data_IF_059478250720
#
_entry.id   IF_059478250720
#
_cell.length_a   1.000
_cell.length_b   1.000
_cell.length_c   1.000
_cell.angle_alpha   90.00
_cell.angle_beta   90.00
_cell.angle_gamma   90.00
#
_symmetry.space_group_name_H-M   'P 1'
#
loop_
_entity.id
_entity.type
_entity.pdbx_description
1 polymer ?
#
# COMPACT_ATOMS: atom_id res chain seq x y z
N UNK A 1 -39.90 -5.87 -17.80
CA UNK A 1 -39.17 -7.07 -17.60
C UNK A 1 -37.20 -6.64 -17.04
N UNK A 2 -37.50 -6.77 -15.63
CA UNK A 2 -36.23 -6.30 -14.92
C UNK A 2 -35.38 -7.18 -15.30
N UNK A 3 -34.05 -5.57 -15.72
CA UNK A 3 -32.88 -7.13 -16.03
C UNK A 3 -32.45 -7.22 -13.91
N UNK A 4 -32.33 -8.44 -13.85
CA UNK A 4 -31.50 -9.15 -13.03
C UNK A 4 -29.92 -8.44 -13.27
N UNK A 5 -28.96 -7.47 -12.99
CA UNK A 5 -27.90 -7.48 -13.13
C UNK A 5 -27.33 -8.93 -11.89
N UNK A 6 -26.00 -9.34 -12.77
CA UNK A 6 -24.96 -10.61 -11.84
C UNK A 6 -24.70 -10.40 -10.85
N UNK A 7 -25.08 -10.81 -9.52
CA UNK A 7 -23.96 -10.49 -8.66
C UNK A 7 -22.76 -10.46 -8.63
N UNK A 8 -21.70 -9.37 -8.24
CA UNK A 8 -20.43 -9.34 -8.90
C UNK A 8 -19.81 -10.50 -7.75
N UNK A 9 -18.71 -11.49 -8.39
CA UNK A 9 -18.41 -12.56 -7.79
C UNK A 9 -17.22 -11.74 -6.32
N UNK A 10 -17.53 -11.93 -5.52
CA UNK A 10 -16.62 -11.42 -4.50
C UNK A 10 -15.62 -12.25 -4.10
N UNK A 11 -14.13 -11.32 -5.19
CA UNK A 11 -13.06 -11.93 -4.94
C UNK A 11 -12.47 -11.90 -4.08
N UNK A 12 -12.19 -12.84 -3.52
CA UNK A 12 -11.34 -13.80 -1.69
C UNK A 12 -10.01 -13.81 -2.74
N UNK A 13 -9.26 -12.55 -2.10
CA UNK A 13 -7.52 -12.75 -2.07
C UNK A 13 -6.81 -13.96 -1.34
N UNK A 14 -6.75 -14.85 -1.61
CA UNK A 14 -6.71 -16.24 -0.70
C UNK A 14 -4.89 -16.62 -1.53
N UNK A 15 -4.34 -16.50 -2.63
CA UNK A 15 -3.54 -16.51 -3.45
C UNK A 15 -2.50 -15.54 -3.63
N UNK A 16 -1.34 -15.55 -4.42
CA UNK A 16 -0.78 -14.88 -4.71
C UNK A 16 -1.02 -14.27 -5.94
N UNK A 17 -1.66 -15.25 -7.04
CA UNK A 17 -2.61 -15.39 -7.95
C UNK A 17 -3.32 -14.65 -8.21
N UNK A 18 -4.16 -14.50 -7.23
CA UNK A 18 -5.51 -13.68 -7.07
C UNK A 18 -4.58 -12.20 -7.10
N UNK A 19 -3.68 -11.71 -6.18
CA UNK A 19 -3.17 -10.65 -6.25
C UNK A 19 -2.54 -10.17 -7.25
N UNK A 20 -1.84 -11.10 -8.02
CA UNK A 20 -1.48 -10.37 -9.62
C UNK A 20 -2.59 -10.45 -10.56
N UNK A 21 -3.96 -11.01 -10.74
CA UNK A 21 -4.75 -10.86 -11.32
C UNK A 21 -4.98 -9.37 -11.14
N UNK A 22 -5.22 -8.84 -10.04
CA UNK A 22 -5.75 -7.24 -9.90
C UNK A 22 -4.33 -6.48 -10.09
N UNK A 23 -2.98 -6.99 -9.93
CA UNK A 23 -2.35 -6.05 -10.22
C UNK A 23 -1.60 -6.46 -11.88
N UNK A 24 -2.88 -6.74 -12.55
CA UNK A 24 -2.51 -6.58 -13.96
C UNK A 24 -2.52 -5.41 -14.57
N UNK A 25 -2.61 -4.12 -14.41
CA UNK A 25 -2.48 -2.87 -14.66
C UNK A 25 -0.22 -2.82 -15.01
N UNK A 26 0.00 -3.48 -14.09
CA UNK A 26 1.63 -3.18 -13.59
C UNK A 26 2.49 -4.46 -14.50
N UNK A 27 2.67 -3.87 -15.58
CA UNK A 27 3.25 -4.45 -16.74
C UNK A 27 4.46 -5.30 -16.45
N UNK A 28 5.24 -4.85 -14.91
CA UNK A 28 6.37 -6.14 -14.96
C UNK A 28 5.73 -7.07 -13.94
N UNK A 29 6.05 -7.83 -14.47
CA UNK A 29 5.83 -9.24 -13.43
C UNK A 29 6.43 -9.80 -12.10
N UNK A 30 7.86 -9.35 -12.44
CA UNK A 30 8.96 -9.35 -11.10
C UNK A 30 8.38 -8.63 -10.03
N UNK A 31 7.71 -7.06 -10.24
CA UNK A 31 7.46 -6.35 -9.29
C UNK A 31 6.09 -6.86 -9.04
N UNK A 32 5.36 -7.23 -10.17
CA UNK A 32 3.82 -7.76 -9.59
C UNK A 32 3.79 -8.74 -8.72
N UNK A 33 4.71 -10.11 -8.90
CA UNK A 33 5.17 -11.08 -8.08
C UNK A 33 5.74 -10.64 -6.75
N UNK A 34 6.49 -9.55 -6.42
CA UNK A 34 7.27 -8.52 -5.43
C UNK A 34 5.80 -8.17 -4.30
N UNK A 35 5.29 -7.46 -4.60
CA UNK A 35 3.88 -6.58 -4.57
C UNK A 35 3.08 -8.17 -3.41
N UNK A 36 2.92 -8.90 -4.51
CA UNK A 36 1.88 -10.07 -3.79
C UNK A 36 2.50 -10.88 -2.96
N UNK A 37 3.74 -10.78 -3.11
CA UNK A 37 4.30 -11.60 -1.46
C UNK A 37 4.12 -10.91 -0.66
N UNK A 38 4.29 -9.50 -0.56
CA UNK A 38 4.26 -8.42 0.49
C UNK A 38 2.72 -8.63 1.03
N UNK A 39 1.85 -8.47 -0.02
CA UNK A 39 0.25 -8.98 0.76
C UNK A 39 -0.11 -9.77 1.04
N UNK A 40 0.77 -11.10 0.94
CA UNK A 40 0.39 -12.85 1.20
C UNK A 40 1.04 -12.20 3.09
N UNK A 41 2.55 -11.68 2.74
CA UNK A 41 3.02 -11.53 3.86
C UNK A 41 1.91 -10.60 5.14
N UNK A 42 1.24 -9.87 4.88
CA UNK A 42 0.55 -8.90 5.02
C UNK A 42 -0.68 -9.70 6.04
N UNK A 43 -1.34 -11.07 5.45
CA UNK A 43 -2.50 -11.94 5.69
C UNK A 43 -1.51 -12.68 6.55
N UNK A 44 -0.42 -12.58 6.26
CA UNK A 44 0.06 -13.48 7.55
C UNK A 44 0.52 -13.12 8.82
N UNK A 45 1.24 -11.80 9.17
CA UNK A 45 1.03 -11.19 9.76
C UNK A 45 -0.19 -10.75 10.69
N UNK A 46 -1.58 -10.33 9.92
CA UNK A 46 -2.99 -10.19 10.44
C UNK A 46 -3.02 -11.18 11.13
N UNK A 47 -3.20 -12.29 10.25
CA UNK A 47 -3.26 -13.73 11.43
C UNK A 47 -3.10 -14.15 12.57
N UNK A 48 -1.62 -14.20 12.89
CA UNK A 48 -0.75 -14.08 14.14
C UNK A 48 -1.13 -13.08 14.80
N UNK A 49 -1.63 -12.04 14.49
CA UNK A 49 -2.35 -10.46 15.56
C UNK A 49 -3.59 -11.40 16.46
N UNK A 50 -4.34 -12.00 15.40
CA UNK A 50 -5.93 -12.43 15.67
C UNK A 50 -5.73 -13.67 16.21
N UNK A 51 -4.35 -14.48 15.96
CA UNK A 51 -4.26 -15.64 16.60
C UNK A 51 -3.93 -16.04 18.05
N UNK A 52 -2.44 -15.11 18.13
CA UNK A 52 -1.93 -15.46 19.44
C UNK A 52 -1.64 -14.41 20.23
N UNK A 53 -2.83 -13.33 20.36
CA UNK A 53 -3.66 -12.45 21.63
C UNK A 53 -1.56 -11.94 22.15
N UNK A 54 -0.21 -11.64 20.98
CA UNK A 54 0.53 -11.32 21.69
C UNK A 54 1.18 -10.15 22.90
N UNK A 55 1.67 -10.15 24.22
CA UNK A 55 1.94 -9.75 24.53
C UNK A 55 2.11 -8.03 23.90
N UNK A 56 1.81 -6.84 24.79
CA UNK A 56 2.20 -5.85 24.59
C UNK A 56 2.72 -5.18 23.50
N UNK A 57 4.23 -5.35 23.81
CA UNK A 57 5.14 -5.46 23.08
C UNK A 57 5.63 -5.86 21.60
N UNK A 58 5.53 -6.95 22.30
CA UNK A 58 5.39 -8.17 20.75
C UNK A 58 4.09 -7.47 19.67
N UNK A 59 2.49 -7.11 20.46
CA UNK A 59 1.71 -6.44 19.89
C UNK A 59 2.17 -4.98 19.04
N UNK A 60 2.71 -3.82 19.29
CA UNK A 60 3.51 -3.05 18.99
C UNK A 60 4.36 -3.34 18.35
N UNK A 61 5.17 -4.66 18.58
CA UNK A 61 6.15 -4.48 16.66
C UNK A 61 5.33 -5.11 15.72
N UNK A 62 4.43 -5.97 16.27
CA UNK A 62 3.58 -6.37 15.06
C UNK A 62 2.68 -5.18 14.57
N UNK A 63 2.34 -4.53 15.00
CA UNK A 63 1.47 -3.40 14.60
C UNK A 63 2.74 -2.73 13.39
N UNK A 64 3.75 -2.16 13.87
CA UNK A 64 4.77 -1.17 13.84
C UNK A 64 5.23 -2.16 11.86
N UNK A 65 4.97 -3.71 12.21
CA UNK A 65 5.45 -4.21 11.01
C UNK A 65 5.03 -4.14 9.83
N UNK A 66 3.16 -4.42 10.34
CA UNK A 66 2.21 -4.11 9.26
C UNK A 66 2.09 -2.73 8.90
N UNK A 67 1.91 -2.17 9.36
CA UNK A 67 2.14 -0.32 9.30
C UNK A 67 3.41 -0.60 8.16
N UNK A 68 4.43 -0.53 8.02
CA UNK A 68 6.09 -0.46 7.39
C UNK A 68 5.46 -1.50 6.06
N UNK A 69 5.04 -2.45 6.16
CA UNK A 69 4.96 -3.67 5.10
C UNK A 69 3.92 -2.47 3.95
N UNK A 70 2.58 -1.86 4.49
CA UNK A 70 1.87 -0.93 3.98
C UNK A 70 2.65 0.12 3.12
N UNK A 71 3.87 0.25 3.43
CA UNK A 71 4.35 1.28 3.10
C UNK A 71 5.16 0.95 1.98
N UNK A 72 5.63 -0.38 2.32
CA UNK A 72 6.49 -1.06 0.86
C UNK A 72 5.65 -1.13 -0.15
N UNK A 73 4.41 -1.91 -0.08
CA UNK A 73 3.20 -2.11 -1.58
C UNK A 73 3.11 -0.99 -1.98
N UNK A 74 2.84 0.21 -1.09
CA UNK A 74 2.67 1.60 -1.76
C UNK A 74 3.92 1.90 -2.10
N UNK A 75 4.92 2.02 -2.48
CA UNK A 75 6.14 2.76 -3.24
C UNK A 75 6.45 1.64 -4.33
N UNK A 76 6.93 0.41 -4.17
CA UNK A 76 6.53 -0.61 -5.31
C UNK A 76 5.41 -0.25 -5.94
N UNK A 77 4.46 -0.13 -6.17
CA UNK A 77 3.50 0.30 -7.16
C UNK A 77 3.92 1.90 -7.50
N UNK A 78 4.20 2.40 -6.33
CA UNK A 78 4.05 3.86 -7.52
C UNK A 78 5.60 4.03 -8.34
N UNK A 79 6.34 3.35 -7.90
CA UNK A 79 8.02 3.60 -8.27
C UNK A 79 7.56 2.96 -9.82
N UNK A 80 7.27 1.32 -9.75
CA UNK A 80 6.67 0.85 -11.00
C UNK A 80 5.85 1.64 -12.27
N UNK A 81 5.02 2.13 -11.50
CA UNK A 81 3.87 3.09 -12.46
C UNK A 81 4.67 4.43 -13.14
N UNK A 82 5.83 4.88 -12.19
CA UNK A 82 6.22 5.75 -12.47
C UNK A 82 7.15 5.61 -14.04
N UNK A 83 8.16 4.30 -13.29
CA UNK A 83 8.86 3.12 -14.47
C UNK A 83 7.92 3.53 -15.91
N UNK A 84 6.60 2.91 -15.90
CA UNK A 84 6.21 2.81 -17.11
C UNK A 84 5.06 4.22 -17.85
N UNK A 85 5.50 5.12 -17.40
CA UNK A 85 4.85 6.40 -17.36
C UNK A 85 6.39 6.76 -18.62
N UNK A 86 5.50 7.45 -20.26
CA UNK A 86 5.39 7.78 -20.82
C UNK A 86 5.80 9.40 -21.26
N UNK A 87 6.86 10.05 -21.29
CA UNK A 87 6.52 11.35 -21.38
C UNK A 87 7.22 12.44 -22.46
N UNK A 88 6.45 13.42 -23.13
CA UNK A 88 6.95 13.62 -24.24
C UNK A 88 7.83 15.36 -23.87
N UNK A 89 9.01 15.10 -23.87
CA UNK A 89 10.03 16.09 -23.57
C UNK A 89 10.84 16.11 -25.07
N UNK A 90 10.88 17.56 -25.37
CA UNK A 90 11.27 18.36 -26.96
C UNK A 90 11.09 17.36 -28.12
N UNK A 91 9.36 17.04 -28.33
CA UNK A 91 9.16 16.29 -29.25
C UNK A 91 9.58 14.56 -29.33
N UNK A 92 10.39 14.34 -28.01
CA UNK A 92 10.35 12.62 -27.95
C UNK A 92 9.92 12.10 -26.87
N UNK A 93 9.50 10.97 -27.20
CA UNK A 93 9.11 9.92 -25.90
C UNK A 93 9.83 9.54 -25.47
N UNK A 94 10.47 9.59 -23.96
CA UNK A 94 11.26 9.40 -22.81
C UNK A 94 10.79 8.75 -21.77
N UNK A 95 11.31 7.31 -21.40
CA UNK A 95 10.86 7.09 -19.97
C UNK A 95 11.13 7.84 -18.58
N UNK A 96 10.52 7.74 -18.00
CA UNK A 96 10.09 8.78 -16.35
C UNK A 96 11.63 7.55 -15.83
N UNK A 97 13.01 8.00 -16.01
CA UNK A 97 13.92 7.55 -14.89
C UNK A 97 14.27 7.67 -13.56
N UNK A 98 13.07 7.26 -12.96
CA UNK A 98 13.42 7.01 -11.10
C UNK A 98 14.74 6.55 -10.97
N UNK A 99 15.59 7.33 -10.40
CA UNK A 99 16.80 6.68 -9.96
C UNK A 99 16.45 5.76 -8.68
N UNK A 100 17.45 4.78 -8.54
CA UNK A 100 17.61 3.83 -7.58
C UNK A 100 17.69 4.45 -6.17
N UNK A 101 18.59 5.29 -6.30
CA UNK A 101 18.54 6.20 -4.93
C UNK A 101 17.52 7.19 -4.48
N UNK A 102 16.76 7.17 -5.30
CA UNK A 102 15.68 8.54 -4.97
C UNK A 102 14.46 8.40 -3.54
N UNK A 103 14.99 8.88 -3.08
CA UNK A 103 14.56 9.15 -0.96
C UNK A 103 12.90 8.78 -1.91
N UNK A 104 12.50 8.02 -1.35
CA UNK A 104 11.02 8.14 -1.26
C UNK A 104 9.78 9.46 -0.92
N UNK A 105 10.85 10.46 -0.73
CA UNK A 105 9.99 11.81 -0.90
C UNK A 105 10.02 11.88 -2.17
N UNK A 106 10.97 11.99 -2.71
CA UNK A 106 11.28 12.15 -4.22
C UNK A 106 10.20 11.38 -5.36
N UNK A 107 10.01 9.95 -4.99
CA UNK A 107 8.90 9.20 -5.17
C UNK A 107 7.70 9.39 -5.47
N UNK A 108 7.23 10.15 -4.31
CA UNK A 108 6.01 10.53 -4.09
C UNK A 108 5.53 11.99 -4.87
N UNK A 109 6.52 12.99 -4.26
CA UNK A 109 6.59 13.85 -5.47
C UNK A 109 5.93 14.09 -6.71
N UNK A 110 7.32 12.95 -7.45
CA UNK A 110 6.55 12.76 -8.55
C UNK A 110 5.44 12.31 -9.28
N UNK A 111 5.17 10.89 -8.30
CA UNK A 111 3.62 10.56 -8.13
C UNK A 111 2.21 11.43 -8.56
N UNK A 112 2.77 12.55 -7.72
CA UNK A 112 1.70 13.86 -7.59
C UNK A 112 2.10 14.37 -9.00
N UNK A 113 3.09 14.70 -8.95
CA UNK A 113 3.32 15.88 -10.49
C UNK A 113 3.08 14.87 -11.68
N UNK A 114 2.95 14.10 -11.99
CA UNK A 114 2.56 12.95 -13.49
C UNK A 114 1.20 12.41 -12.78
N UNK A 115 0.05 13.27 -11.84
CA UNK A 115 -1.08 12.72 -11.56
C UNK A 115 -1.39 11.28 -11.49
N UNK A 116 -0.31 10.60 -11.05
CA UNK A 116 -0.20 9.13 -10.75
C UNK A 116 -1.02 8.75 -9.75
N UNK A 117 -1.39 9.77 -8.40
CA UNK A 117 -2.01 10.09 -7.20
C UNK A 117 -2.79 11.65 -7.40
N UNK A 118 -3.84 11.30 -7.26
CA UNK A 118 -4.32 13.03 -6.78
C UNK A 118 -4.01 13.70 -5.57
N UNK A 119 -4.10 15.04 -5.48
CA UNK A 119 -4.03 15.83 -4.35
C UNK A 119 -4.62 15.06 -3.34
N UNK A 120 -5.87 14.64 -2.89
CA UNK A 120 -6.05 13.93 -2.11
C UNK A 120 -5.37 12.52 -1.20
N UNK A 121 -5.24 11.65 -2.23
CA UNK A 121 -4.02 10.56 -2.21
C UNK A 121 -3.20 10.77 -1.90
N UNK A 122 -2.34 12.08 -2.51
CA UNK A 122 -1.14 12.33 -2.38
C UNK A 122 -0.95 12.70 -0.46
N UNK A 123 -2.07 13.58 -0.29
CA UNK A 123 -1.73 13.99 1.32
C UNK A 123 -2.03 12.63 2.35
N UNK A 124 -2.74 11.55 2.43
CA UNK A 124 -2.92 10.43 2.55
C UNK A 124 -1.80 9.49 2.61
N UNK A 125 -0.65 9.61 1.66
CA UNK A 125 0.20 9.04 1.51
C UNK A 125 1.50 9.69 2.54
N UNK A 126 1.35 11.10 2.05
CA UNK A 126 2.33 11.97 2.66
C UNK A 126 2.25 11.89 4.47
N UNK A 127 1.23 11.51 4.80
CA UNK A 127 0.73 11.23 6.20
C UNK A 127 1.55 10.14 6.88
N UNK A 128 0.90 9.18 5.86
CA UNK A 128 1.32 7.57 5.86
C UNK A 128 2.88 7.15 6.41
N UNK A 129 3.79 8.24 5.07
CA UNK A 129 5.44 8.37 4.81
C UNK A 129 5.71 9.34 6.56
N UNK A 130 4.81 9.69 6.95
CA UNK A 130 5.69 10.76 8.16
C UNK A 130 5.52 9.26 8.92
N UNK A 131 5.08 8.79 9.54
CA UNK A 131 4.61 8.21 10.73
C UNK A 131 5.93 6.43 10.30
N UNK A 132 6.26 6.01 8.54
CA UNK A 132 7.43 5.34 8.56
C UNK A 132 9.03 6.16 8.77
N UNK A 133 8.80 7.39 9.00
CA UNK A 133 10.01 8.09 9.52
C UNK A 133 9.94 8.37 10.27
N UNK A 134 9.48 8.03 11.24
CA UNK A 134 9.16 8.41 12.82
C UNK A 134 9.31 6.79 13.23
N UNK A 135 9.38 6.18 12.39
CA UNK A 135 9.86 4.13 12.68
C UNK A 135 11.22 4.41 12.52
N UNK A 136 12.19 4.94 11.89
CA UNK A 136 13.42 5.08 11.27
C UNK A 136 14.08 5.89 12.51
N UNK A 137 13.39 6.90 13.34
CA UNK A 137 14.41 8.35 13.67
C UNK A 137 14.41 7.58 15.09
N UNK A 138 15.50 7.54 15.91
CA UNK A 138 15.33 7.39 17.19
C UNK A 138 15.41 7.91 18.37
N UNK A 139 13.80 8.27 18.57
CA UNK A 139 13.13 9.26 19.34
C UNK A 139 12.68 8.95 20.60
N UNK A 140 12.82 7.58 21.03
CA UNK A 140 12.47 7.43 22.69
C UNK A 140 12.83 7.91 23.74
N UNK A 141 13.66 9.83 23.35
CA UNK A 141 13.65 10.37 24.93
C UNK A 141 12.70 11.71 24.96
N UNK A 142 11.85 11.87 23.92
CA UNK A 142 11.61 12.89 24.26
C UNK A 142 9.95 12.88 24.10
N UNK A 143 9.25 12.13 24.29
CA UNK A 143 8.03 11.42 24.83
C UNK A 143 7.44 10.68 25.83
N UNK A 144 6.77 11.07 26.95
CA UNK A 144 6.37 9.92 27.87
C UNK A 144 5.66 9.22 27.75
N UNK A 145 5.73 8.76 26.59
CA UNK A 145 4.78 7.01 26.01
C UNK A 145 6.01 6.08 25.97
N UNK A 146 5.26 4.97 26.58
CA UNK A 146 5.92 3.71 26.92
C UNK A 146 6.00 3.18 25.29
N UNK A 147 7.61 2.15 25.33
CA UNK A 147 7.73 2.01 23.56
C UNK A 147 6.92 1.32 23.20
N UNK A 148 5.36 0.07 24.24
CA UNK A 148 4.47 -0.25 23.65
C UNK A 148 3.21 0.44 22.81
N UNK A 149 3.46 1.45 23.22
CA UNK A 149 2.20 2.85 22.78
C UNK A 149 2.63 3.50 21.28
N UNK A 150 3.75 3.34 21.19
CA UNK A 150 4.24 4.05 20.18
C UNK A 150 3.09 3.43 18.65
N UNK A 151 2.89 1.99 18.50
CA UNK A 151 2.49 1.55 17.46
C UNK A 151 0.75 0.97 17.94
N UNK A 152 -0.09 1.50 18.64
CA UNK A 152 -1.30 0.95 18.74
C UNK A 152 -1.90 0.96 17.83
N UNK A 153 -3.17 0.17 18.22
CA UNK A 153 -4.65 -0.67 17.50
C UNK A 153 -4.87 0.32 16.75
N UNK A 154 -5.23 1.32 17.51
CA UNK A 154 -5.34 2.84 16.63
C UNK A 154 -5.10 3.21 15.27
N UNK A 155 -3.71 3.43 15.77
CA UNK A 155 -2.13 3.71 14.47
C UNK A 155 -2.93 2.96 13.27
N UNK A 156 -2.83 1.58 13.71
CA UNK A 156 -2.72 0.35 12.83
C UNK A 156 -3.78 1.04 11.79
N UNK A 157 -5.36 0.35 12.57
CA UNK A 157 -6.50 0.89 11.87
C UNK A 157 -6.54 2.05 10.98
N UNK A 158 -5.74 2.87 11.56
CA UNK A 158 -5.90 4.52 10.76
C UNK A 158 -4.97 4.20 9.25
N UNK A 159 -3.77 3.62 9.35
CA UNK A 159 -2.80 3.36 8.50
C UNK A 159 -3.61 2.48 7.59
N UNK A 160 -4.26 1.22 7.78
CA UNK A 160 -4.64 0.64 7.07
C UNK A 160 -5.84 1.41 6.31
N UNK A 161 -6.75 1.94 6.59
CA UNK A 161 -7.99 2.62 5.77
C UNK A 161 -7.10 3.38 4.58
N UNK A 162 -5.93 3.97 5.06
CA UNK A 162 -5.20 4.80 4.24
C UNK A 162 -4.98 4.24 3.28
N UNK A 163 -4.30 2.63 3.27
CA UNK A 163 -3.96 1.81 2.83
C UNK A 163 -4.87 1.49 1.44
N UNK A 164 -5.92 1.05 2.13
CA UNK A 164 -6.97 0.31 1.53
C UNK A 164 -7.33 1.71 0.35
N UNK A 165 -7.63 3.14 1.06
CA UNK A 165 -8.22 3.88 0.10
C UNK A 165 -7.34 4.79 -0.92
N UNK A 166 -6.27 4.14 -0.73
CA UNK A 166 -5.28 3.87 -2.16
C UNK A 166 -5.44 3.13 -2.74
N UNK A 167 -5.61 1.44 -3.03
CA UNK A 167 -5.79 0.49 -3.23
C UNK A 167 -7.12 0.65 -4.36
N UNK A 168 -7.83 1.15 -3.98
CA UNK A 168 -9.35 1.66 -4.01
C UNK A 168 -9.05 2.72 -5.39
N UNK A 169 -8.58 3.86 -5.10
CA UNK A 169 -8.11 4.96 -5.70
C UNK A 169 -7.56 4.30 -7.09
N UNK A 170 -6.32 3.50 -6.85
CA UNK A 170 -5.78 2.47 -8.04
C UNK A 170 -6.51 2.14 -9.04
N UNK A 171 -7.64 0.93 -8.06
CA UNK A 171 -8.37 0.00 -9.43
C UNK A 171 -9.48 1.19 -9.96
N UNK A 172 -9.80 2.12 -9.47
CA UNK A 172 -11.00 2.82 -10.04
C UNK A 172 -10.03 4.09 -11.03
N UNK A 173 -9.06 4.07 -11.12
CA UNK A 173 -8.08 4.35 -12.27
C UNK A 173 -8.16 3.92 -12.98
N UNK A 174 -7.73 2.67 -12.86
CA UNK A 174 -7.43 1.48 -13.74
C UNK A 174 -8.59 0.75 -14.56
N UNK A 175 -9.53 0.86 -14.01
CA UNK A 175 -10.99 0.57 -14.26
C UNK A 175 -11.21 -0.88 -14.30
N UNK A 176 -10.66 -1.29 -12.78
CA UNK A 176 -10.68 -3.18 -12.58
C UNK A 176 -11.62 -2.85 -11.58
N UNK A 177 -12.71 -3.99 -12.02
CA UNK A 177 -14.56 -3.81 -11.19
C UNK A 177 -13.87 -4.27 -9.76
N UNK A 178 -14.15 -3.16 -8.75
CA UNK A 178 -13.88 -3.35 -7.00
C UNK A 178 -14.92 -3.89 -6.37
N UNK A 179 -16.20 -3.87 -6.98
CA UNK A 179 -17.39 -4.07 -6.36
C UNK A 179 -17.50 -4.99 -5.05
N UNK A 180 -16.50 -5.83 -4.72
CA UNK A 180 -16.35 -5.94 -3.05
C UNK A 180 -15.06 -6.61 -3.02
N UNK A 181 -13.98 -6.12 -2.87
CA UNK A 181 -12.78 -6.54 -2.59
C UNK A 181 -12.79 -7.19 -1.17
N UNK A 182 -12.17 -8.34 -0.87
CA UNK A 182 -12.28 -8.62 0.25
C UNK A 182 -10.73 -8.59 0.53
N UNK A 183 -10.35 -8.05 1.42
CA UNK A 183 -8.94 -8.01 2.15
C UNK A 183 -8.74 -9.22 3.04
N UNK A 184 -7.39 -10.14 2.45
CA UNK A 184 -7.32 -11.97 3.01
C UNK A 184 -7.58 -11.40 4.53
N UNK A 185 -7.00 -10.48 5.22
CA UNK A 185 -7.39 -10.61 6.62
C UNK A 185 -8.64 -9.89 6.99
N UNK A 186 -9.36 -9.10 6.42
CA UNK A 186 -11.13 -8.73 6.88
C UNK A 186 -11.60 -10.39 7.20
N UNK A 187 -11.54 -11.14 6.33
CA UNK A 187 -12.10 -12.74 6.33
C UNK A 187 -11.40 -13.26 7.95
#
# INVERSE_FOLDING_TARGET
MSAIIPVTEIIQLTKAEDIRTFLSFIDKEAICCNISHHIQYLEFLYRIKKRHKPILTSLSLLNKTIIIEFFVVIEAIIDCLLCQLRVQVNGKTVAIEVDKLTHAEKLFKLAKRYKITDSSTHDKISELKGTRNKIHIKRIRSQQKLEHEEYSDELLEKREKMFKSFMVYLFEKHKIGHSDFLWPWDV
#
